data_IF_006171926739
#
_entry.id   IF_006171926739
#
_cell.length_a   1.000
_cell.length_b   1.000
_cell.length_c   1.000
_cell.angle_alpha   90.00
_cell.angle_beta   90.00
_cell.angle_gamma   90.00
#
_symmetry.space_group_name_H-M   'P 1'
#
loop_
_entity.id
_entity.type
_entity.pdbx_description
1 polymer ?
#
# COMPACT_ATOMS: atom_id res chain seq x y z
N UNK A 1 26.10 -48.82 -20.21
CA UNK A 1 25.97 -47.20 -19.77
C UNK A 1 24.79 -46.59 -20.33
N UNK A 2 24.07 -46.46 -21.65
CA UNK A 2 23.24 -45.62 -22.12
C UNK A 2 22.35 -45.32 -21.39
N UNK A 3 21.90 -46.66 -21.31
CA UNK A 3 20.48 -46.52 -20.15
C UNK A 3 20.77 -45.92 -18.97
N UNK A 4 21.57 -46.42 -18.13
CA UNK A 4 21.83 -45.75 -17.06
C UNK A 4 22.06 -44.33 -16.66
N UNK A 5 22.59 -43.64 -17.71
CA UNK A 5 22.55 -42.13 -18.27
C UNK A 5 20.81 -41.84 -18.19
N UNK A 6 20.44 -42.46 -18.81
CA UNK A 6 18.69 -41.92 -19.42
C UNK A 6 17.85 -42.23 -18.04
N UNK A 7 18.06 -43.28 -17.40
CA UNK A 7 17.36 -43.51 -16.42
C UNK A 7 18.13 -41.83 -14.61
N UNK A 8 19.06 -42.02 -14.74
CA UNK A 8 19.64 -41.04 -13.87
C UNK A 8 19.06 -39.48 -14.68
N UNK A 9 18.57 -39.43 -15.96
CA UNK A 9 18.61 -38.29 -16.34
C UNK A 9 16.74 -37.98 -16.08
N UNK A 10 16.33 -38.99 -16.24
CA UNK A 10 14.84 -38.99 -15.84
C UNK A 10 14.52 -38.71 -14.57
N UNK A 11 15.30 -39.58 -13.28
CA UNK A 11 14.91 -38.97 -11.99
C UNK A 11 15.71 -37.44 -11.98
N UNK A 12 16.39 -37.23 -12.15
CA UNK A 12 16.93 -35.85 -12.20
C UNK A 12 15.81 -35.01 -12.16
N UNK A 13 15.59 -35.26 -13.67
CA UNK A 13 13.95 -33.85 -14.03
C UNK A 13 13.18 -34.00 -12.99
N UNK A 14 12.47 -35.16 -12.04
CA UNK A 14 11.66 -35.45 -11.02
C UNK A 14 11.89 -34.91 -9.86
N UNK A 15 13.00 -34.52 -9.51
CA UNK A 15 13.35 -33.97 -7.99
C UNK A 15 13.27 -32.34 -8.81
N UNK A 16 13.48 -32.13 -9.63
CA UNK A 16 13.44 -30.23 -9.78
C UNK A 16 11.81 -30.04 -9.94
N UNK A 17 11.47 -30.72 -10.17
CA UNK A 17 9.71 -30.37 -9.94
C UNK A 17 9.47 -29.60 -8.95
N UNK A 18 10.00 -30.26 -7.73
CA UNK A 18 8.85 -29.85 -6.30
C UNK A 18 9.24 -28.33 -6.23
N UNK A 19 9.41 -27.71 -7.13
CA UNK A 19 10.50 -26.05 -6.26
C UNK A 19 9.17 -25.13 -6.96
N UNK A 20 8.05 -25.35 -7.54
CA UNK A 20 7.05 -24.73 -8.12
C UNK A 20 6.20 -24.55 -7.05
N UNK A 21 6.32 -23.56 -6.31
CA UNK A 21 5.21 -22.98 -5.58
C UNK A 21 4.45 -22.36 -6.43
N UNK A 22 3.20 -23.39 -6.19
CA UNK A 22 2.03 -22.66 -7.25
C UNK A 22 1.38 -21.45 -5.96
N UNK A 23 1.06 -20.58 -6.40
CA UNK A 23 -0.05 -19.56 -5.17
C UNK A 23 -0.98 -20.62 -4.61
N UNK A 24 -1.19 -20.68 -3.26
CA UNK A 24 -2.63 -21.44 -2.77
C UNK A 24 -3.29 -20.60 -3.00
N UNK A 25 -3.73 -19.39 -3.06
CA UNK A 25 -5.31 -18.40 -3.11
C UNK A 25 -5.51 -18.01 -1.81
N UNK A 26 -4.48 -18.10 -0.71
CA UNK A 26 -5.19 -17.68 0.43
C UNK A 26 -4.77 -15.59 0.45
N UNK A 27 -4.02 -15.19 -0.45
CA UNK A 27 -3.85 -13.88 -0.23
C UNK A 27 -5.18 -13.21 -1.00
N UNK A 28 -5.96 -14.29 -1.94
CA UNK A 28 -6.90 -14.48 -2.80
C UNK A 28 -6.37 -12.46 -3.84
N UNK A 29 -6.75 -11.94 -3.87
CA UNK A 29 -7.13 -9.99 -4.46
C UNK A 29 -5.81 -9.40 -3.87
N UNK A 30 -5.38 -9.78 -2.83
CA UNK A 30 -4.77 -9.07 -1.91
C UNK A 30 -2.88 -9.48 -1.80
N UNK A 31 -2.82 -9.66 -3.10
CA UNK A 31 -1.63 -10.08 -3.59
C UNK A 31 -0.69 -8.89 -3.68
N UNK A 32 0.14 -8.46 -2.66
CA UNK A 32 1.35 -7.31 -2.56
C UNK A 32 2.55 -7.74 -2.66
N UNK A 33 2.29 -9.11 -4.18
CA UNK A 33 3.80 -8.99 -5.07
C UNK A 33 4.21 -7.48 -5.35
N UNK A 34 5.43 -7.86 -5.91
CA UNK A 34 6.46 -6.35 -6.19
C UNK A 34 5.44 -6.54 -7.45
N UNK A 35 5.91 -4.78 -8.28
CA UNK A 35 5.64 -4.59 -9.12
C UNK A 35 6.34 -5.01 -10.20
N UNK A 36 5.97 -5.51 -11.57
CA UNK A 36 6.61 -6.53 -12.49
C UNK A 36 7.42 -5.49 -13.43
N UNK A 37 6.45 -4.08 -13.62
CA UNK A 37 6.75 -3.36 -14.52
C UNK A 37 8.00 -2.11 -13.88
N UNK A 38 9.06 -2.00 -14.08
CA UNK A 38 10.21 -1.77 -13.97
C UNK A 38 9.48 0.18 -13.83
N UNK A 39 9.08 0.64 -15.26
CA UNK A 39 9.04 1.91 -14.88
C UNK A 39 7.76 2.46 -14.11
N UNK A 40 6.81 1.14 -13.90
CA UNK A 40 5.55 2.12 -13.55
C UNK A 40 6.35 1.95 -11.88
N UNK A 41 6.82 0.66 -11.40
CA UNK A 41 7.81 0.52 -9.87
C UNK A 41 8.40 1.68 -9.89
N UNK A 42 9.36 2.09 -10.38
CA UNK A 42 10.14 3.33 -10.98
C UNK A 42 9.42 4.72 -10.12
N UNK A 43 8.30 4.84 -11.04
CA UNK A 43 7.47 6.11 -10.73
C UNK A 43 6.61 6.20 -9.52
N UNK A 44 6.37 5.09 -9.38
CA UNK A 44 5.98 5.25 -7.80
C UNK A 44 6.34 5.15 -6.56
N UNK A 45 7.60 4.67 -6.33
CA UNK A 45 8.49 4.52 -5.81
C UNK A 45 9.16 5.88 -5.91
N UNK A 46 9.70 7.01 -7.10
CA UNK A 46 9.67 7.97 -6.99
C UNK A 46 8.57 8.86 -5.92
N UNK A 47 7.47 8.57 -6.05
CA UNK A 47 6.13 9.24 -5.98
C UNK A 47 6.56 8.81 -4.58
N UNK A 48 5.85 8.11 -3.65
CA UNK A 48 5.80 7.45 -2.45
C UNK A 48 7.02 6.93 -1.45
N UNK A 49 7.60 8.44 -0.62
CA UNK A 49 8.73 8.23 0.17
C UNK A 49 8.06 8.01 1.78
N UNK A 50 7.11 7.95 1.68
CA UNK A 50 6.29 7.41 3.20
C UNK A 50 5.20 7.90 3.79
N UNK A 51 4.67 7.18 5.01
CA UNK A 51 3.10 7.78 4.96
C UNK A 51 3.11 7.78 6.73
N UNK A 52 1.97 8.74 6.91
CA UNK A 52 1.88 9.09 8.07
C UNK A 52 0.08 8.87 7.84
N UNK A 53 0.09 8.11 9.05
CA UNK A 53 -1.78 7.70 10.09
C UNK A 53 -2.00 8.35 10.74
N UNK A 54 -2.84 9.48 10.71
CA UNK A 54 -3.56 10.66 11.97
C UNK A 54 -4.71 9.93 12.63
N UNK A 55 -4.66 9.57 14.27
CA UNK A 55 -5.92 9.11 14.66
C UNK A 55 -5.22 8.00 15.77
N UNK A 56 -6.05 7.19 16.57
CA UNK A 56 -5.44 6.18 17.06
C UNK A 56 -6.49 4.89 17.45
N UNK A 57 -7.54 5.18 16.53
CA UNK A 57 -8.47 3.90 16.84
C UNK A 57 -8.25 2.67 16.01
N UNK A 58 -8.59 1.79 16.47
CA UNK A 58 -8.20 0.09 15.87
C UNK A 58 -8.54 0.20 14.33
N UNK A 59 -9.54 1.00 13.59
CA UNK A 59 -9.35 1.03 12.04
C UNK A 59 -8.32 1.93 11.28
N UNK A 60 -8.15 2.80 12.34
CA UNK A 60 -6.78 3.74 11.66
C UNK A 60 -5.53 2.39 11.59
N UNK A 61 -5.27 2.43 12.83
CA UNK A 61 -4.38 0.76 13.14
C UNK A 61 -4.26 -0.11 12.04
N UNK A 62 -5.37 -0.75 11.89
CA UNK A 62 -5.35 -1.68 10.93
C UNK A 62 -5.29 -0.98 9.23
N UNK A 63 -5.65 -0.06 9.13
CA UNK A 63 -5.52 0.27 7.80
C UNK A 63 -3.96 1.05 7.48
N UNK A 64 -3.34 1.14 8.45
CA UNK A 64 -1.67 1.26 8.89
C UNK A 64 -0.85 0.17 8.49
N UNK A 65 -1.60 -0.18 9.25
CA UNK A 65 -0.74 -1.72 9.05
C UNK A 65 -1.18 -2.15 7.40
N UNK A 66 -2.28 -2.48 6.47
CA UNK A 66 -2.36 -2.83 5.57
C UNK A 66 -1.58 -1.92 4.64
N UNK A 67 -1.38 -0.61 4.56
CA UNK A 67 -0.80 0.60 3.70
C UNK A 67 0.61 0.15 3.89
N UNK A 68 1.16 -0.52 5.22
CA UNK A 68 2.58 -0.94 5.29
C UNK A 68 2.57 -2.28 4.83
N UNK A 69 1.82 -3.12 4.36
CA UNK A 69 2.05 -4.61 4.01
C UNK A 69 2.07 -4.02 2.65
N UNK A 70 0.99 -3.77 2.29
CA UNK A 70 0.28 -3.51 0.38
C UNK A 70 1.99 -2.76 -0.05
N UNK A 71 2.13 -1.34 0.65
CA UNK A 71 3.34 -0.56 -0.26
C UNK A 71 4.98 -1.09 0.07
N UNK A 72 5.68 -1.99 1.28
CA UNK A 72 6.44 -2.63 1.47
C UNK A 72 6.50 -3.66 0.41
N UNK A 73 5.19 -4.47 -0.10
CA UNK A 73 5.42 -5.66 -1.18
C UNK A 73 5.14 -5.42 -2.24
N UNK A 74 4.38 -4.32 -2.89
CA UNK A 74 4.35 -3.72 -4.51
C UNK A 74 5.34 -2.94 -4.29
N UNK A 75 6.09 -2.43 -3.46
CA UNK A 75 7.29 -1.41 -4.23
C UNK A 75 8.78 -2.13 -3.92
N UNK A 76 8.54 -3.09 -3.47
CA UNK A 76 10.22 -4.42 -3.47
C UNK A 76 10.99 -3.92 -2.09
N UNK A 77 9.96 -2.90 -1.44
CA UNK A 77 11.35 -2.13 -0.34
C UNK A 77 10.14 -1.57 1.12
N UNK A 78 11.03 -1.49 1.80
CA UNK A 78 10.52 -0.99 3.53
C UNK A 78 9.95 0.57 3.22
N UNK A 79 8.93 0.80 3.18
CA UNK A 79 7.76 2.72 3.39
C UNK A 79 7.94 3.33 4.89
N UNK A 80 8.29 3.77 5.09
CA UNK A 80 8.82 4.28 6.81
C UNK A 80 7.42 5.21 6.73
N UNK A 81 6.58 4.95 8.24
CA UNK A 81 5.95 5.70 8.88
C UNK A 81 6.99 7.19 9.00
N UNK A 82 6.29 8.06 8.58
CA UNK A 82 7.05 9.49 9.25
C UNK A 82 5.89 10.17 10.53
N UNK A 83 6.55 10.76 11.27
CA UNK A 83 6.20 11.34 11.99
C UNK A 83 5.78 13.06 11.80
N UNK A 84 5.21 13.39 10.52
CA UNK A 84 5.13 14.44 9.71
C UNK A 84 5.37 15.07 8.87
N UNK A 85 5.01 16.00 8.21
CA UNK A 85 5.37 16.19 6.85
C UNK A 85 7.04 16.71 6.74
N UNK A 86 7.89 15.50 6.30
CA UNK A 86 9.28 15.87 6.75
C UNK A 86 9.88 16.41 5.28
N UNK A 87 8.78 16.14 4.03
CA UNK A 87 9.34 16.26 2.97
C UNK A 87 8.06 16.00 2.08
N UNK A 88 8.03 15.67 0.74
CA UNK A 88 7.16 15.50 -0.40
C UNK A 88 6.78 13.68 -0.26
N UNK A 89 6.11 13.61 -1.07
CA UNK A 89 5.95 12.16 -1.57
C UNK A 89 5.55 11.60 0.02
N UNK A 90 4.50 12.09 0.52
CA UNK A 90 3.89 11.23 1.70
C UNK A 90 2.17 10.93 1.72
N UNK A 91 2.08 9.56 1.99
CA UNK A 91 0.90 9.66 1.59
C UNK A 91 0.66 9.98 3.53
N UNK A 92 -0.65 10.56 3.19
CA UNK A 92 -1.45 11.28 4.57
C UNK A 92 -3.28 10.67 4.83
N UNK A 93 -3.10 9.91 6.02
CA UNK A 93 -4.48 9.55 5.85
C UNK A 93 -4.87 9.38 7.20
N UNK A 94 -6.73 9.95 7.10
CA UNK A 94 -7.17 10.58 8.71
C UNK A 94 -8.42 11.14 8.42
N UNK A 95 -8.60 11.74 8.73
CA UNK A 95 -10.00 12.59 8.86
C UNK A 95 -10.12 13.99 9.67
N UNK A 96 -10.41 14.53 8.96
CA UNK A 96 -10.94 16.46 9.31
C UNK A 96 -10.76 16.57 11.48
N UNK A 97 -11.78 15.22 11.79
CA UNK A 97 -11.34 15.25 13.21
C UNK A 97 -9.76 15.19 13.89
N UNK A 98 -9.21 13.99 13.59
CA UNK A 98 -8.44 13.92 14.21
C UNK A 98 -6.73 14.51 13.67
N UNK A 99 -6.96 14.41 12.28
CA UNK A 99 -6.02 15.31 11.51
C UNK A 99 -5.64 16.73 11.19
N UNK A 100 -4.68 17.42 11.92
CA UNK A 100 -4.73 18.73 11.77
C UNK A 100 -4.02 18.90 10.18
N UNK A 101 -3.22 18.22 9.97
CA UNK A 101 -2.95 18.52 8.34
C UNK A 101 -4.01 18.55 7.29
N UNK A 102 -4.92 17.18 6.98
CA UNK A 102 -6.39 16.94 6.63
C UNK A 102 -7.34 18.38 6.83
N UNK A 103 -7.84 18.63 7.84
CA UNK A 103 -8.57 20.08 8.23
C UNK A 103 -7.99 21.13 7.69
N UNK A 104 -6.99 21.83 7.59
CA UNK A 104 -5.92 22.35 7.11
C UNK A 104 -6.10 22.79 5.67
N UNK A 105 -6.83 21.46 4.55
CA UNK A 105 -7.02 21.25 3.01
C UNK A 105 -8.24 21.95 3.22
N UNK A 106 -9.51 21.96 4.21
CA UNK A 106 -10.78 22.57 3.83
C UNK A 106 -11.13 21.84 2.95
N UNK A 107 -11.24 20.64 3.04
CA UNK A 107 -11.88 19.88 2.10
C UNK A 107 -13.60 19.35 2.20
N UNK A 108 -14.10 19.93 2.90
CA UNK A 108 -15.54 19.90 3.59
C UNK A 108 -16.69 19.47 2.57
N UNK A 109 -16.34 20.21 1.42
CA UNK A 109 -17.41 20.01 0.38
C UNK A 109 -17.46 18.81 -0.74
N UNK A 110 -16.16 18.60 -0.45
CA UNK A 110 -15.60 17.36 -0.79
C UNK A 110 -16.50 16.12 -0.42
N UNK A 111 -15.87 16.49 1.41
CA UNK A 111 -16.82 15.00 2.00
C UNK A 111 -17.87 15.40 2.02
N UNK A 112 -18.76 16.50 1.90
CA UNK A 112 -20.13 16.58 2.95
C UNK A 112 -21.18 15.52 1.76
N UNK A 113 -20.83 14.85 0.85
CA UNK A 113 -21.51 13.54 0.29
C UNK A 113 -21.03 12.27 0.47
N UNK A 114 -19.83 11.94 1.19
CA UNK A 114 -19.47 10.76 0.98
C UNK A 114 -20.43 9.92 2.34
N UNK A 115 -20.73 10.30 3.04
CA UNK A 115 -21.81 9.67 4.33
C UNK A 115 -21.12 9.21 5.44
N UNK A 116 -20.56 8.27 6.00
CA UNK A 116 -19.73 7.13 6.58
C UNK A 116 -18.90 6.65 6.55
N UNK A 117 -19.01 6.27 5.15
CA UNK A 117 -17.89 5.02 4.53
C UNK A 117 -17.21 5.55 3.45
N UNK A 118 -18.03 6.68 2.92
CA UNK A 118 -17.11 7.37 1.56
C UNK A 118 -16.21 7.84 2.23
N UNK A 119 -14.99 7.80 1.03
CA UNK A 119 -13.65 8.25 1.28
C UNK A 119 -12.89 9.26 -0.12
N UNK A 120 -12.47 10.27 0.09
CA UNK A 120 -11.53 10.98 -0.85
C UNK A 120 -10.18 10.95 -1.29
N UNK A 121 -9.80 10.45 -1.82
CA UNK A 121 -8.15 10.23 -2.41
C UNK A 121 -7.81 11.73 -3.24
N UNK A 122 -7.19 12.36 -2.75
CA UNK A 122 -6.51 13.34 -3.55
C UNK A 122 -4.79 13.62 -4.01
N UNK A 123 -4.40 13.92 -4.56
CA UNK A 123 -2.72 15.22 -4.40
C UNK A 123 -3.34 16.32 -3.83
N UNK A 124 -2.51 16.78 -3.26
CA UNK A 124 -2.53 17.90 -2.54
C UNK A 124 -1.00 18.57 -2.23
N UNK A 125 -1.16 19.94 -1.42
CA UNK A 125 0.04 20.77 -1.39
C UNK A 125 -0.15 21.18 0.16
N UNK A 126 1.14 21.19 1.07
CA UNK A 126 1.00 21.88 1.70
C UNK A 126 2.42 22.06 2.47
N UNK A 127 2.91 23.80 2.59
CA UNK A 127 4.14 24.10 2.40
C UNK A 127 4.92 24.06 1.28
N UNK A 128 4.40 23.43 0.03
CA UNK A 128 5.18 23.40 -1.14
C UNK A 128 5.72 21.96 -0.78
N UNK A 129 4.79 20.85 -0.18
CA UNK A 129 5.29 19.61 -0.37
C UNK A 129 4.19 18.76 -0.89
N UNK A 130 4.29 18.37 -1.92
CA UNK A 130 3.97 17.30 -2.33
C UNK A 130 3.10 16.28 -1.52
N UNK A 131 1.76 15.79 -1.77
CA UNK A 131 1.76 14.30 -0.84
C UNK A 131 0.12 13.94 -1.52
N UNK A 132 -0.09 12.77 -0.56
CA UNK A 132 -1.13 12.21 -1.44
C UNK A 132 -1.97 12.05 0.10
N UNK A 133 -3.07 12.62 -0.14
CA UNK A 133 -4.03 12.30 0.73
C UNK A 133 -5.43 11.43 0.58
N UNK A 134 -5.78 10.70 2.32
CA UNK A 134 -7.01 9.57 1.87
C UNK A 134 -7.36 10.16 3.18
N UNK A 135 -8.57 10.15 3.01
CA UNK A 135 -9.50 11.30 3.76
C UNK A 135 -11.02 10.82 3.53
N UNK A 136 -11.73 10.87 4.77
CA UNK A 136 -13.11 10.56 5.05
C UNK A 136 -13.82 11.16 5.95
N UNK A 137 -14.87 10.85 6.21
CA UNK A 137 -15.87 11.24 7.65
C UNK A 137 -15.81 10.39 8.89
N UNK A 138 -15.44 9.08 8.87
CA UNK A 138 -14.83 8.30 9.90
C UNK A 138 -14.24 7.81 9.32
N UNK A 139 -13.31 7.17 10.30
CA UNK A 139 -11.94 6.25 10.34
C UNK A 139 -12.41 4.72 9.31
N UNK A 140 -13.88 4.57 9.56
CA UNK A 140 -13.83 3.10 9.10
C UNK A 140 -13.85 3.39 6.94
N UNK A 141 -13.98 5.22 6.59
CA UNK A 141 -13.92 5.68 5.49
C UNK A 141 -12.66 5.92 4.81
N UNK A 142 -11.71 5.75 5.87
CA UNK A 142 -10.50 5.98 5.73
C UNK A 142 -9.76 4.58 5.68
N UNK A 143 -10.44 3.30 6.32
CA UNK A 143 -10.43 2.33 6.18
C UNK A 143 -10.34 1.57 4.81
N UNK A 144 -11.18 2.08 4.17
CA UNK A 144 -12.14 1.84 2.58
C UNK A 144 -11.44 2.65 1.70
N UNK A 145 -11.07 3.70 1.68
CA UNK A 145 -9.40 4.49 1.10
C UNK A 145 -8.38 4.28 0.78
N UNK A 146 -7.80 3.22 2.09
CA UNK A 146 -6.12 2.51 2.03
C UNK A 146 -6.13 1.96 1.40
N UNK A 147 -7.67 0.72 1.20
CA UNK A 147 -7.34 -0.60 0.20
C UNK A 147 -7.62 0.08 -1.14
#
# INVERSE_FOLDING_TARGET
MRYLIKTFLLTAGLILSDTAHSEDGYRLWLRYDEIEDQVLLDHYTAYIKGYLFEGNSALIRSSENEMKAGLTGLLGRNIKEVKGLRGSGIVVAGTPGNSAIIRSLKLDSRLSGLGSEGYYITNARIKNKKIIVITANSDQGVLYGTF
#
